data_IF_168893775143
#
_entry.id   IF_168893775143
#
_cell.length_a   1.000
_cell.length_b   1.000
_cell.length_c   1.000
_cell.angle_alpha   90.00
_cell.angle_beta   90.00
_cell.angle_gamma   90.00
#
_symmetry.space_group_name_H-M   'P 1'
#
loop_
_entity.id
_entity.type
_entity.pdbx_description
1 polymer ?
#
# COMPACT_ATOMS: atom_id res chain seq x y z
N UNK A 1 -7.04 -29.41 -28.11
CA UNK A 1 -8.70 -29.83 -27.49
C UNK A 1 -8.51 -30.38 -26.06
N UNK A 2 -9.36 -29.72 -25.45
CA UNK A 2 -10.19 -30.23 -24.34
C UNK A 2 -9.35 -31.59 -23.49
N UNK A 3 -9.42 -31.44 -21.92
CA UNK A 3 -10.26 -30.94 -20.82
C UNK A 3 -9.29 -30.99 -19.78
N UNK A 4 -9.02 -30.12 -18.51
CA UNK A 4 -10.34 -29.86 -17.99
C UNK A 4 -10.10 -28.81 -16.88
N UNK A 5 -11.17 -28.26 -16.98
CA UNK A 5 -11.65 -27.09 -15.98
C UNK A 5 -11.93 -28.07 -14.60
N UNK A 6 -10.41 -27.57 -13.87
CA UNK A 6 -10.56 -28.07 -12.51
C UNK A 6 -10.82 -26.72 -11.40
N UNK A 7 -11.59 -26.13 -11.47
CA UNK A 7 -12.30 -25.38 -10.21
C UNK A 7 -11.28 -24.54 -9.25
N UNK A 8 -10.11 -24.37 -9.40
CA UNK A 8 -9.01 -24.06 -8.33
C UNK A 8 -8.99 -22.65 -9.42
N UNK A 9 -9.01 -21.80 -10.56
CA UNK A 9 -9.33 -20.56 -11.34
C UNK A 9 -9.47 -19.54 -10.65
N UNK A 10 -10.22 -19.64 -9.69
CA UNK A 10 -10.67 -18.65 -8.77
C UNK A 10 -9.80 -17.79 -8.02
N UNK A 11 -8.36 -17.88 -7.10
CA UNK A 11 -7.69 -17.39 -6.43
C UNK A 11 -6.29 -16.66 -7.59
N UNK A 12 -6.45 -16.29 -8.68
CA UNK A 12 -6.09 -15.31 -9.38
C UNK A 12 -6.13 -14.01 -9.04
N UNK A 13 -5.79 -13.85 -7.75
CA UNK A 13 -5.46 -12.21 -7.57
C UNK A 13 -4.80 -11.08 -8.84
N UNK A 14 -6.22 -11.04 -9.50
CA UNK A 14 -5.69 -10.03 -10.99
C UNK A 14 -5.33 -8.95 -9.88
N UNK A 15 -4.06 -8.11 -9.23
CA UNK A 15 -4.19 -7.14 -8.33
C UNK A 15 -4.17 -6.47 -9.74
N UNK A 16 -5.20 -5.15 -9.76
CA UNK A 16 -4.99 -4.62 -10.69
C UNK A 16 -3.88 -3.17 -10.74
N UNK A 17 -3.20 -3.31 -11.49
CA UNK A 17 -2.20 -2.36 -12.22
C UNK A 17 -2.67 -1.10 -12.28
N UNK A 18 -2.98 -0.85 -11.35
CA UNK A 18 -2.98 0.80 -11.01
C UNK A 18 -1.62 1.78 -11.15
N UNK A 19 -1.29 2.00 -12.05
CA UNK A 19 0.14 2.68 -12.31
C UNK A 19 -0.18 4.62 -11.75
N UNK A 20 0.46 4.46 -10.54
CA UNK A 20 -0.05 5.58 -10.21
C UNK A 20 0.83 6.94 -10.97
N UNK A 21 0.35 7.93 -11.34
CA UNK A 21 0.95 8.93 -12.42
C UNK A 21 2.43 9.81 -11.11
N UNK A 22 3.29 9.91 -12.08
CA UNK A 22 4.04 10.86 -10.85
C UNK A 22 3.53 12.24 -10.93
N UNK A 23 3.08 12.29 -9.00
CA UNK A 23 2.66 13.59 -8.69
C UNK A 23 3.34 14.59 -8.20
N UNK A 24 3.82 15.59 -9.11
CA UNK A 24 5.26 17.04 -8.61
C UNK A 24 4.79 17.06 -7.11
N UNK A 25 5.91 17.31 -5.93
CA UNK A 25 5.89 17.71 -5.32
C UNK A 25 5.70 18.86 -4.71
N UNK A 26 4.90 19.34 -4.00
CA UNK A 26 4.82 20.72 -4.43
C UNK A 26 5.65 21.58 -2.75
N UNK A 27 6.59 22.34 -3.05
CA UNK A 27 7.47 22.33 -2.26
C UNK A 27 6.89 23.24 -0.93
N UNK A 28 6.61 23.08 0.01
CA UNK A 28 6.55 24.28 1.56
C UNK A 28 6.05 23.50 2.76
N UNK A 29 5.31 22.32 2.68
CA UNK A 29 5.27 21.62 4.32
C UNK A 29 5.55 19.86 3.91
N UNK A 30 6.26 19.51 5.02
CA UNK A 30 6.31 17.71 4.86
C UNK A 30 4.87 16.89 5.21
N UNK A 31 4.30 16.74 3.74
CA UNK A 31 3.20 15.94 3.61
C UNK A 31 3.18 14.68 3.52
N UNK A 32 3.15 13.70 4.98
CA UNK A 32 2.79 12.54 4.46
C UNK A 32 1.86 12.17 3.85
N UNK A 33 0.30 12.82 4.12
CA UNK A 33 -0.68 12.52 3.47
C UNK A 33 -0.05 12.31 1.78
N UNK A 34 0.52 13.13 1.29
CA UNK A 34 0.45 13.14 -0.08
C UNK A 34 0.96 12.00 -0.62
N UNK A 35 2.48 11.70 0.16
CA UNK A 35 3.68 9.86 -0.61
C UNK A 35 2.15 9.09 -0.10
N UNK A 36 1.52 8.92 1.18
CA UNK A 36 0.94 7.95 1.24
C UNK A 36 -0.41 7.32 0.11
N UNK A 37 -1.18 8.38 0.09
CA UNK A 37 -2.52 8.33 -0.54
C UNK A 37 -2.27 7.12 -1.51
N UNK A 38 -1.36 7.79 -2.60
CA UNK A 38 -1.27 6.95 -3.73
C UNK A 38 -0.58 5.25 -3.13
N UNK A 39 -0.18 4.81 -1.92
CA UNK A 39 0.53 3.83 -1.82
C UNK A 39 -0.85 2.84 -0.89
N UNK A 40 -1.73 3.79 0.20
CA UNK A 40 -2.76 3.36 0.96
C UNK A 40 -3.66 1.95 0.22
N UNK A 41 -4.19 2.33 -0.86
CA UNK A 41 -4.84 1.39 -1.64
C UNK A 41 -4.14 0.17 -1.69
N UNK A 42 -2.66 0.15 -2.59
CA UNK A 42 -2.16 -0.79 -2.27
C UNK A 42 -1.96 -1.72 -1.28
N UNK A 43 -1.33 -0.68 -0.10
CA UNK A 43 -1.35 -1.44 1.09
C UNK A 43 -2.36 -2.19 1.65
N UNK A 44 -3.79 -1.20 1.47
CA UNK A 44 -5.18 -2.38 1.76
C UNK A 44 -5.10 -3.49 0.97
N UNK A 45 -4.63 -3.87 0.17
CA UNK A 45 -5.06 -4.51 -0.91
C UNK A 45 -3.96 -5.99 -0.82
N UNK A 46 -2.98 -5.55 0.26
CA UNK A 46 -1.62 -6.83 0.48
C UNK A 46 -2.02 -7.44 1.63
N UNK A 47 -3.10 -6.00 2.66
CA UNK A 47 -3.78 -7.12 3.77
C UNK A 47 -5.56 -7.76 3.35
N UNK A 48 -5.00 -7.73 1.82
CA UNK A 48 -6.67 -8.93 1.51
C UNK A 48 -8.01 -7.82 1.62
N UNK A 49 -7.97 -6.37 1.95
CA UNK A 49 -8.73 -5.73 1.25
C UNK A 49 -8.94 -4.77 0.15
N UNK A 50 -10.21 -4.47 -0.17
CA UNK A 50 -10.73 -3.89 -1.89
C UNK A 50 -9.79 -2.81 -1.89
N UNK A 51 -10.10 -1.90 -1.25
CA UNK A 51 -9.29 -0.52 -1.26
C UNK A 51 -9.53 0.29 0.20
N UNK A 52 -8.24 1.53 -0.17
CA UNK A 52 -8.00 2.34 0.63
C UNK A 52 -9.01 3.70 0.84
N UNK A 53 -10.08 3.59 2.76
CA UNK A 53 -11.42 4.68 2.88
C UNK A 53 -10.74 6.70 3.74
N UNK A 54 -9.85 5.86 4.92
CA UNK A 54 -9.39 6.60 5.08
C UNK A 54 -8.16 7.02 6.33
N UNK A 55 -7.22 7.64 6.56
CA UNK A 55 -6.13 7.70 7.47
C UNK A 55 -6.44 8.13 8.61
N UNK A 56 -6.20 7.72 9.63
CA UNK A 56 -6.10 7.96 11.52
C UNK A 56 -4.56 8.27 11.60
N UNK A 57 -4.13 9.64 11.50
CA UNK A 57 -2.90 9.93 11.56
C UNK A 57 -2.24 9.92 13.11
N UNK A 58 -3.06 9.61 13.98
CA UNK A 58 -2.86 9.97 15.71
C UNK A 58 -2.68 8.38 15.88
N UNK A 59 -3.35 7.18 15.13
CA UNK A 59 -3.28 6.27 15.40
C UNK A 59 -2.67 4.78 14.25
N UNK A 60 -1.76 5.74 12.98
CA UNK A 60 -1.17 5.63 12.28
C UNK A 60 -1.40 4.13 11.36
N UNK A 61 -3.37 4.33 11.33
CA UNK A 61 -4.11 3.31 10.83
C UNK A 61 -4.38 4.04 9.64
N UNK A 62 -4.55 2.61 8.83
CA UNK A 62 -5.22 2.97 7.22
C UNK A 62 -6.70 1.93 7.55
N UNK A 63 -7.56 2.96 7.66
CA UNK A 63 -8.96 2.31 7.22
C UNK A 63 -9.21 1.72 5.78
N UNK A 64 -9.29 0.39 5.79
CA UNK A 64 -9.31 -0.68 4.47
C UNK A 64 -10.78 -1.15 4.97
N UNK A 65 -11.12 -1.26 3.31
CA UNK A 65 -12.52 -1.48 3.16
C UNK A 65 -13.09 -2.54 2.05
N UNK A 66 -13.44 -3.81 2.38
CA UNK A 66 -13.99 -4.93 2.06
C UNK A 66 -15.48 -4.60 1.49
N UNK A 67 -15.72 -4.07 0.45
CA UNK A 67 -17.27 -3.56 0.58
C UNK A 67 -17.96 -3.00 1.51
N UNK A 68 -18.53 -3.24 2.73
CA UNK A 68 -19.66 -2.70 3.49
C UNK A 68 -18.26 -2.82 4.66
N UNK A 69 -17.94 -3.60 4.92
CA UNK A 69 -16.82 -3.96 6.15
C UNK A 69 -15.29 -2.74 6.39
N UNK A 70 -15.29 -1.91 7.11
CA UNK A 70 -13.89 -1.48 7.06
C UNK A 70 -13.14 -2.12 8.57
N UNK A 71 -11.63 -2.14 8.05
CA UNK A 71 -10.96 -2.74 8.76
C UNK A 71 -9.57 -1.90 9.04
N UNK A 72 -9.20 -1.47 10.17
CA UNK A 72 -8.39 -0.93 10.75
C UNK A 72 -6.68 -1.74 10.20
N UNK A 73 -5.84 -1.32 9.64
CA UNK A 73 -4.48 -2.00 8.88
C UNK A 73 -3.79 -0.73 9.63
N UNK A 74 -2.60 -1.18 10.30
CA UNK A 74 -1.59 -0.36 11.25
C UNK A 74 -0.21 -0.33 10.12
N UNK A 75 0.18 0.56 9.83
CA UNK A 75 1.47 1.13 9.54
C UNK A 75 2.70 0.43 10.40
N UNK A 76 3.71 -0.23 9.40
CA UNK A 76 4.67 -0.84 10.71
C UNK A 76 5.55 0.26 11.33
N UNK A 77 5.91 -0.46 12.40
CA UNK A 77 6.55 0.39 13.89
C UNK A 77 7.46 1.26 13.09
N UNK A 78 8.31 0.43 11.76
CA UNK A 78 9.40 1.51 11.40
C UNK A 78 9.03 2.65 10.58
N UNK A 79 7.87 2.92 10.23
CA UNK A 79 7.21 3.91 9.86
C UNK A 79 6.53 4.80 10.81
N UNK A 80 5.56 4.32 11.64
CA UNK A 80 4.76 4.79 12.72
C UNK A 80 5.29 4.09 14.07
N UNK A 81 5.87 4.31 15.24
CA UNK A 81 6.24 3.85 16.73
C UNK A 81 5.05 3.22 17.06
N UNK A 82 4.92 2.42 17.73
CA UNK A 82 3.73 2.53 18.85
C UNK A 82 3.54 4.06 19.81
N UNK A 83 2.19 4.06 19.55
CA UNK A 83 1.78 5.44 20.60
C UNK A 83 2.77 6.67 19.52
N UNK A 84 3.14 6.78 18.44
CA UNK A 84 3.44 7.84 17.74
C UNK A 84 2.21 8.63 17.36
N UNK A 85 2.09 9.54 16.84
CA UNK A 85 0.92 10.27 15.72
C UNK A 85 1.73 10.18 14.71
N UNK A 86 1.28 10.31 13.73
CA UNK A 86 2.19 11.29 12.19
C UNK A 86 1.70 12.62 11.83
N UNK A 87 1.09 13.11 12.63
CA UNK A 87 0.10 14.52 12.57
C UNK A 87 0.85 15.34 13.79
N UNK A 88 1.85 16.32 13.91
CA UNK A 88 2.33 17.07 12.36
C UNK A 88 3.29 15.67 11.69
N UNK A 89 3.02 15.82 9.90
CA UNK A 89 4.38 15.03 9.24
C UNK A 89 6.14 15.42 10.05
N UNK A 90 6.32 14.88 10.39
CA UNK A 90 7.95 15.38 11.30
C UNK A 90 9.19 14.64 9.74
N UNK A 91 9.88 15.22 9.60
CA UNK A 91 10.88 14.90 8.51
C UNK A 91 11.26 13.63 8.61
N UNK A 92 11.38 12.99 9.94
CA UNK A 92 12.14 11.59 9.91
C UNK A 92 10.62 10.61 9.70
N UNK A 93 10.01 10.76 10.24
CA UNK A 93 8.28 10.11 9.56
C UNK A 93 8.38 10.02 8.30
N UNK A 94 8.53 11.16 8.22
CA UNK A 94 8.55 11.41 6.33
C UNK A 94 9.58 10.76 5.36
N UNK A 95 10.45 10.40 6.43
CA UNK A 95 12.05 9.97 5.40
C UNK A 95 11.63 7.93 5.61
N UNK A 96 10.96 8.00 6.88
CA UNK A 96 10.67 6.24 7.09
C UNK A 96 9.72 5.96 5.94
N UNK A 97 8.71 7.20 5.86
CA UNK A 97 7.49 6.54 4.94
C UNK A 97 8.00 6.30 3.53
N UNK A 98 8.17 7.79 2.90
CA UNK A 98 9.19 7.05 1.68
C UNK A 98 10.29 6.14 1.27
N UNK A 99 11.29 5.58 2.41
CA UNK A 99 12.10 4.72 2.56
C UNK A 99 11.03 3.40 2.25
N UNK A 100 10.05 2.88 3.17
CA UNK A 100 8.99 1.84 3.16
C UNK A 100 8.36 1.55 1.87
N UNK A 101 7.73 3.10 1.78
CA UNK A 101 7.33 2.87 0.18
C UNK A 101 8.22 2.55 -1.36
N UNK A 102 9.63 2.72 -1.29
CA UNK A 102 10.63 2.63 -2.34
C UNK A 102 10.57 1.11 -1.96
N UNK A 103 11.18 0.56 -0.64
CA UNK A 103 11.54 -1.05 -0.63
C UNK A 103 10.33 -1.80 -0.88
N UNK A 104 9.00 -1.36 -0.71
CA UNK A 104 8.03 -1.79 -1.10
C UNK A 104 7.74 -2.52 -2.70
N UNK A 105 7.85 -0.76 -3.12
CA UNK A 105 8.17 -1.17 -4.47
C UNK A 105 9.30 -1.81 -5.55
N UNK A 106 10.51 -2.18 -4.74
CA UNK A 106 11.56 -2.79 -4.99
C UNK A 106 10.78 -3.96 -5.11
N UNK A 107 10.27 -4.58 -3.95
CA UNK A 107 10.28 -5.81 -3.74
C UNK A 107 8.81 -6.47 -4.96
N UNK A 108 8.13 -5.58 -5.39
CA UNK A 108 6.99 -6.05 -6.34
C UNK A 108 7.79 -6.24 -7.44
N UNK A 109 8.49 -5.54 -7.90
CA UNK A 109 9.23 -5.15 -9.04
C UNK A 109 9.94 -6.64 -9.23
N UNK A 110 10.59 -7.11 -7.99
CA UNK A 110 12.01 -8.32 -8.51
C UNK A 110 10.61 -9.24 -7.98
N UNK A 111 9.34 -9.01 -7.33
CA UNK A 111 8.34 -10.30 -7.62
C UNK A 111 7.87 -10.52 -8.61
N UNK A 112 7.54 -9.21 -10.13
CA UNK A 112 6.99 -8.93 -11.12
C UNK A 112 8.25 -10.14 -12.21
N UNK A 113 9.64 -9.48 -11.76
CA UNK A 113 10.73 -9.69 -12.82
C UNK A 113 10.51 -11.22 -12.52
N UNK A 114 10.98 -11.87 -11.56
CA UNK A 114 11.16 -13.77 -10.95
C UNK A 114 9.70 -14.29 -11.87
N UNK A 115 8.40 -13.79 -11.73
CA UNK A 115 7.18 -14.44 -12.52
C UNK A 115 7.52 -14.27 -14.21
N UNK A 116 7.85 -13.03 -14.55
CA UNK A 116 8.16 -12.94 -16.25
C UNK A 116 9.41 -13.95 -16.18
N UNK A 117 10.36 -14.26 -15.73
CA UNK A 117 11.81 -15.05 -16.11
C UNK A 117 11.25 -16.65 -15.53
N UNK A 118 10.54 -17.23 -15.00
CA UNK A 118 9.64 -18.28 -14.79
C UNK A 118 8.55 -18.88 -15.31
N UNK A 119 8.45 -17.90 -16.33
CA UNK A 119 7.13 -18.46 -17.76
C UNK A 119 7.59 -18.44 -18.78
#
# INVERSE_FOLDING_TARGET
MCRNISNMLFVLFAVAVILPAPLEAAAGIPDCRRDLYPFADIYCQLFGHDSFYVWHEETCELECVDGTKAKRVRLPESVCPLGKSMDPCEPGSKNALRKFIEEMKKMNDSLKKRWYNNA
#
